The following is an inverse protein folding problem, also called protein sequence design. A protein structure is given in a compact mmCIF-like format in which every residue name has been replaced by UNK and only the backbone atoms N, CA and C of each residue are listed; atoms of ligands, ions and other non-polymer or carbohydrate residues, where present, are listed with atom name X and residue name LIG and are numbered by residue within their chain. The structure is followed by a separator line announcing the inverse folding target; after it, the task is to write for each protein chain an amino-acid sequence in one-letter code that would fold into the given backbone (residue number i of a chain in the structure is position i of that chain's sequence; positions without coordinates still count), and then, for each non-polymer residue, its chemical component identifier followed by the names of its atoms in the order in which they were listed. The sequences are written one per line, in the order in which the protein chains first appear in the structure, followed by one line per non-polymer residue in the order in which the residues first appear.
data_IF_882604092206
#
_entry.id   IF_882604092206
#
_cell.length_a   1.000
_cell.length_b   1.000
_cell.length_c   1.000
_cell.angle_alpha   90.00
_cell.angle_beta   90.00
_cell.angle_gamma   90.00
#
_symmetry.space_group_name_H-M   'P 1'
#
loop_
_entity.id
_entity.type
_entity.pdbx_description
1 polymer ?
#
# COMPACT_ATOMS: atom_id res chain seq x y z
N UNK A 1 -6.74 25.70 -23.75
CA UNK A 1 -5.47 25.26 -23.10
C UNK A 1 -5.29 23.68 -23.09
N UNK A 2 -4.81 22.81 -23.48
CA UNK A 2 -4.40 21.10 -23.43
C UNK A 2 -3.53 21.36 -22.60
N UNK A 3 -4.49 20.44 -21.19
CA UNK A 3 -3.14 19.93 -20.08
C UNK A 3 -2.51 19.15 -20.57
N UNK A 4 -1.40 19.55 -20.19
CA UNK A 4 -0.04 18.52 -20.29
C UNK A 4 0.21 17.48 -19.40
N UNK A 5 -0.98 16.32 -19.99
CA UNK A 5 -1.61 15.04 -19.39
C UNK A 5 0.09 14.59 -19.15
N UNK A 6 0.53 14.16 -17.54
CA UNK A 6 1.55 12.70 -17.34
C UNK A 6 1.18 12.17 -17.37
N UNK A 7 1.30 11.12 -18.63
CA UNK A 7 0.88 9.81 -18.60
C UNK A 7 1.42 8.80 -17.64
N UNK A 8 0.19 7.79 -17.82
CA UNK A 8 0.44 6.65 -16.72
C UNK A 8 1.74 5.85 -17.02
N UNK A 9 2.15 5.93 -18.23
CA UNK A 9 3.83 5.24 -18.66
C UNK A 9 4.88 6.08 -17.56
N UNK A 10 4.54 7.15 -16.89
CA UNK A 10 5.49 8.21 -16.84
C UNK A 10 5.74 7.91 -15.54
N UNK A 11 5.04 7.24 -14.64
CA UNK A 11 4.86 6.98 -12.68
C UNK A 11 5.49 5.55 -12.48
N UNK A 12 6.29 5.41 -11.80
CA UNK A 12 6.58 3.71 -11.46
C UNK A 12 5.30 3.19 -10.94
N UNK A 13 5.19 1.78 -10.57
CA UNK A 13 4.05 1.08 -10.24
C UNK A 13 3.86 1.52 -8.70
N UNK A 14 4.55 1.86 -8.03
CA UNK A 14 4.18 2.28 -6.42
C UNK A 14 4.13 3.74 -6.38
N UNK A 15 3.97 4.53 -7.00
CA UNK A 15 3.18 5.89 -7.78
C UNK A 15 2.20 5.68 -8.39
N UNK A 16 1.78 4.90 -8.78
CA UNK A 16 0.03 4.24 -9.32
C UNK A 16 -0.74 4.14 -8.55
N UNK A 17 -0.75 3.85 -7.36
CA UNK A 17 -1.76 3.37 -6.50
C UNK A 17 -1.73 4.89 -5.65
N UNK A 18 -0.54 5.63 -5.36
CA UNK A 18 -0.87 6.47 -4.77
C UNK A 18 -1.76 7.66 -5.68
N UNK A 19 -1.10 7.77 -7.10
CA UNK A 19 -1.99 8.88 -8.29
C UNK A 19 -3.48 8.15 -8.52
N UNK A 20 -3.90 6.73 -8.35
CA UNK A 20 -5.16 6.30 -8.34
C UNK A 20 -6.21 6.85 -7.30
N UNK A 21 -5.04 6.92 -6.06
CA UNK A 21 -5.80 7.36 -4.81
C UNK A 21 -5.80 8.99 -4.78
N UNK A 22 -5.39 9.22 -5.18
CA UNK A 22 -5.24 10.76 -5.65
C UNK A 22 -6.58 11.49 -6.04
N UNK A 23 -6.85 10.99 -7.50
CA UNK A 23 -7.46 11.31 -8.21
C UNK A 23 -9.05 10.69 -7.92
N UNK A 24 -9.24 9.46 -6.82
CA UNK A 24 -10.49 9.22 -6.41
C UNK A 24 -10.50 10.01 -5.14
N UNK A 25 -10.10 10.81 -5.01
CA UNK A 25 -9.86 11.23 -3.40
C UNK A 25 -10.57 13.27 -3.61
N UNK A 26 -9.95 13.53 -5.49
CA UNK A 26 -10.42 14.81 -5.79
C UNK A 26 -12.26 14.52 -6.64
N UNK A 27 -12.23 13.11 -6.95
CA UNK A 27 -13.84 12.74 -7.16
C UNK A 27 -14.76 13.31 -5.98
N UNK A 28 -14.58 12.51 -4.72
CA UNK A 28 -15.32 12.63 -3.48
C UNK A 28 -15.32 13.75 -2.73
N UNK A 29 -14.15 15.28 -3.71
CA UNK A 29 -14.20 16.50 -2.90
C UNK A 29 -15.75 17.44 -3.51
N UNK A 30 -16.71 17.52 -2.96
CA UNK A 30 -16.96 18.10 -3.31
C UNK A 30 -16.59 19.83 -3.57
N UNK A 31 -15.65 20.13 -2.94
CA UNK A 31 -14.74 21.93 -3.61
C UNK A 31 -14.27 21.70 -4.27
N UNK A 32 -14.35 20.59 -5.41
CA UNK A 32 -13.69 20.02 -6.64
C UNK A 32 -14.41 20.74 -8.22
N UNK A 33 -13.87 21.41 -9.14
CA UNK A 33 -14.58 22.11 -10.12
C UNK A 33 -14.69 20.42 -10.58
N UNK A 34 -16.24 20.85 -11.77
CA UNK A 34 -16.46 19.17 -12.78
C UNK A 34 -15.00 18.98 -13.74
N UNK A 35 -14.73 20.29 -14.29
CA UNK A 35 -13.47 20.07 -15.21
C UNK A 35 -12.41 19.52 -14.45
N UNK A 36 -11.62 19.34 -13.39
CA UNK A 36 -11.22 18.15 -12.22
C UNK A 36 -11.30 17.14 -12.48
N UNK A 37 -12.46 17.15 -11.74
CA UNK A 37 -13.36 15.63 -11.89
C UNK A 37 -13.29 15.03 -12.83
N UNK A 38 -13.52 15.45 -13.78
CA UNK A 38 -13.55 14.79 -15.49
C UNK A 38 -12.40 14.57 -15.86
N UNK A 39 -11.30 15.51 -15.43
CA UNK A 39 -9.83 15.14 -15.80
C UNK A 39 -9.52 13.81 -14.68
N UNK A 40 -9.50 14.15 -13.28
CA UNK A 40 -9.39 12.74 -12.50
C UNK A 40 -10.10 11.72 -12.94
N UNK A 41 -11.40 11.18 -13.89
CA UNK A 41 -12.23 10.20 -14.26
C UNK A 41 -11.20 9.68 -15.65
N UNK A 42 -10.82 10.48 -16.57
CA UNK A 42 -10.05 10.18 -17.41
C UNK A 42 -8.57 9.65 -16.96
N UNK A 43 -7.90 10.03 -15.97
CA UNK A 43 -6.55 9.41 -15.56
C UNK A 43 -6.83 7.85 -15.00
N UNK A 44 -8.20 8.13 -14.24
CA UNK A 44 -8.48 6.52 -13.44
C UNK A 44 -8.72 5.68 -14.73
N UNK A 45 -9.58 5.76 -15.90
CA UNK A 45 -9.86 4.83 -16.92
C UNK A 45 -8.34 4.50 -17.67
N UNK A 46 -7.42 5.90 -17.49
CA UNK A 46 -5.62 4.91 -18.07
C UNK A 46 -5.55 3.84 -17.90
N UNK A 47 -5.39 4.51 -16.12
CA UNK A 47 -4.88 3.96 -15.08
C UNK A 47 -5.02 2.04 -15.24
N UNK A 48 -6.81 1.67 -15.13
CA UNK A 48 -7.25 0.64 -15.53
C UNK A 48 -7.07 -0.27 -16.35
N UNK A 49 -7.17 0.60 -17.29
CA UNK A 49 -7.05 -0.50 -18.78
C UNK A 49 -5.60 -0.29 -19.15
N UNK A 50 -4.56 0.12 -18.36
CA UNK A 50 -2.72 -0.55 -18.87
C UNK A 50 -2.93 -1.58 -17.53
N UNK A 51 -3.63 -1.76 -17.24
CA UNK A 51 -3.70 -3.17 -16.28
C UNK A 51 -2.62 -2.75 -14.73
N UNK A 52 -1.85 -2.12 -14.60
CA UNK A 52 -0.90 -1.68 -13.85
C UNK A 52 -1.57 -1.35 -12.50
N UNK A 53 -2.47 -1.20 -12.10
CA UNK A 53 -3.20 -0.73 -11.01
C UNK A 53 -2.92 -2.49 -10.32
N UNK A 54 -3.42 -3.63 -10.83
CA UNK A 54 -3.28 -4.61 -10.41
C UNK A 54 -1.80 -5.19 -9.63
N UNK A 55 -0.92 -4.85 -10.64
CA UNK A 55 0.13 -5.13 -10.32
C UNK A 55 1.06 -4.24 -9.33
N UNK A 56 0.42 -3.03 -9.28
CA UNK A 56 1.11 -1.92 -8.18
C UNK A 56 0.66 -2.42 -6.42
N UNK A 57 -0.78 -3.25 -6.54
CA UNK A 57 -1.22 -3.60 -5.40
C UNK A 57 -0.20 -4.52 -4.78
N UNK A 58 0.15 -5.62 -5.61
CA UNK A 58 1.07 -6.51 -5.04
C UNK A 58 2.13 -6.06 -4.40
N UNK A 59 3.14 -5.02 -4.76
CA UNK A 59 4.05 -4.39 -4.47
C UNK A 59 4.22 -3.95 -3.46
N UNK A 60 3.04 -3.33 -2.53
CA UNK A 60 3.18 -3.18 -1.11
C UNK A 60 2.77 -3.74 -0.40
N UNK A 61 2.08 -5.26 -0.11
CA UNK A 61 3.20 -6.04 0.83
C UNK A 61 4.18 -6.33 1.22
N UNK A 62 5.30 -6.29 0.48
CA UNK A 62 6.83 -6.20 0.37
C UNK A 62 7.62 -5.22 1.05
N UNK A 63 6.42 -3.97 0.91
CA UNK A 63 7.04 -2.30 1.62
C UNK A 63 6.97 -2.52 2.91
N UNK A 64 6.57 -3.43 3.73
CA UNK A 64 5.61 -3.05 4.96
C UNK A 64 6.32 -4.12 5.81
N UNK A 65 7.06 -5.21 5.16
CA UNK A 65 7.29 -6.25 5.93
C UNK A 65 8.41 -6.28 6.81
N UNK A 66 9.45 -5.52 6.70
CA UNK A 66 9.78 -4.94 8.47
C UNK A 66 9.11 -3.80 9.53
N UNK A 67 8.24 -3.57 9.22
CA UNK A 67 7.27 -3.28 9.95
C UNK A 67 6.39 -4.17 10.66
N UNK A 68 5.93 -5.01 9.86
CA UNK A 68 5.09 -6.55 10.39
C UNK A 68 5.89 -7.40 11.20
N UNK A 69 7.21 -7.62 10.58
CA UNK A 69 8.07 -8.26 12.08
C UNK A 69 8.20 -7.84 12.95
N UNK A 70 8.39 -6.59 12.83
CA UNK A 70 8.85 -5.91 13.87
C UNK A 70 7.47 -5.50 15.02
N UNK A 71 6.33 -5.43 14.56
CA UNK A 71 5.30 -5.69 14.91
C UNK A 71 4.90 -7.20 16.08
N UNK A 72 5.73 -7.85 14.90
CA UNK A 72 5.77 -9.54 16.08
C UNK A 72 6.75 -9.47 17.00
N UNK A 73 7.90 -9.16 16.75
CA UNK A 73 8.54 -8.86 17.88
C UNK A 73 8.25 -8.25 18.84
N UNK A 74 7.76 -7.27 18.72
CA UNK A 74 7.03 -6.15 19.89
C UNK A 74 5.94 -7.27 20.62
N UNK A 75 4.72 -8.12 20.09
CA UNK A 75 4.03 -9.09 20.24
C UNK A 75 5.08 -9.59 21.21
N UNK A 76 5.68 -10.21 20.96
CA UNK A 76 6.67 -11.51 21.96
C UNK A 76 6.91 -10.94 23.33
N UNK A 77 7.84 -9.75 22.92
CA UNK A 77 8.07 -8.53 24.03
C UNK A 77 6.81 -8.09 25.23
N UNK A 78 5.91 -8.20 24.78
CA UNK A 78 4.40 -7.56 25.59
C UNK A 78 3.97 -8.27 26.93
N UNK A 79 4.03 -8.08 27.96
CA UNK A 79 3.54 -8.79 29.06
C UNK A 79 2.32 -8.68 28.68
N UNK A 80 1.21 -7.97 28.27
CA UNK A 80 -0.13 -8.05 28.39
C UNK A 80 -0.72 -9.08 27.27
N UNK A 81 0.24 -9.45 26.29
CA UNK A 81 -0.09 -10.49 25.31
C UNK A 81 -0.24 -11.78 25.48
N UNK A 82 -1.57 -12.84 25.08
CA UNK A 82 -1.43 -14.37 25.80
C UNK A 82 -0.61 -14.89 25.00
N UNK A 83 -0.15 -15.59 25.84
CA UNK A 83 0.93 -16.99 25.05
C UNK A 83 0.65 -17.42 23.85
N UNK A 84 -0.67 -17.73 23.35
CA UNK A 84 -0.93 -17.60 22.18
C UNK A 84 -0.95 -17.14 21.20
N UNK A 85 -0.83 -15.40 21.36
CA UNK A 85 -0.67 -15.00 20.12
C UNK A 85 0.74 -14.53 20.49
N UNK A 86 1.41 -14.48 21.39
CA UNK A 86 3.47 -14.92 21.04
C UNK A 86 3.85 -16.09 20.32
N UNK A 87 3.27 -17.00 20.82
CA UNK A 87 3.31 -18.59 19.94
C UNK A 87 2.91 -18.54 18.43
N UNK A 88 2.00 -17.26 17.97
CA UNK A 88 1.69 -17.22 16.37
C UNK A 88 2.93 -16.00 15.92
N UNK A 89 3.22 -15.07 16.70
CA UNK A 89 4.27 -13.89 16.27
C UNK A 89 5.59 -14.93 16.02
N UNK A 90 5.96 -15.88 16.51
CA UNK A 90 7.59 -16.45 16.58
C UNK A 90 7.16 -17.03 15.71
N UNK A 91 6.14 -17.62 14.99
CA UNK A 91 6.05 -18.71 13.61
C UNK A 91 6.42 -17.74 12.36
N UNK A 92 5.60 -16.62 12.51
CA UNK A 92 5.52 -15.60 11.47
C UNK A 92 7.10 -15.36 11.78
N UNK A 93 7.84 -14.86 12.81
CA UNK A 93 8.98 -14.51 12.53
C UNK A 93 9.76 -15.46 12.26
N UNK A 94 9.66 -16.72 12.26
CA UNK A 94 10.28 -18.15 11.79
C UNK A 94 10.52 -18.30 10.66
N UNK A 95 9.14 -18.02 10.13
CA UNK A 95 8.72 -18.39 8.26
C UNK A 95 9.98 -17.52 7.80
N UNK A 96 9.72 -15.98 8.19
CA UNK A 96 10.67 -15.28 7.64
C UNK A 96 12.08 -15.17 7.98
N UNK A 97 12.24 -16.00 8.54
CA UNK A 97 13.92 -15.74 8.49
C UNK A 97 13.97 -14.68 9.90
N UNK A 98 13.38 -14.73 10.46
CA UNK A 98 13.47 -13.05 11.19
C UNK A 98 13.10 -13.23 12.80
N UNK A 99 13.40 -14.24 13.44
CA UNK A 99 13.23 -14.86 14.66
C UNK A 99 14.67 -14.62 15.33
N UNK A 100 15.01 -13.61 16.16
CA UNK A 100 15.80 -13.55 17.08
C UNK A 100 16.21 -14.81 17.95
N UNK A 101 17.41 -15.05 18.40
CA UNK A 101 17.57 -16.14 19.66
C UNK A 101 16.80 -15.77 20.70
N UNK A 102 16.98 -14.44 21.10
CA UNK A 102 16.30 -13.82 22.43
C UNK A 102 14.85 -14.02 22.81
N UNK A 103 14.29 -14.75 21.59
CA UNK A 103 13.34 -14.61 21.18
C UNK A 103 12.55 -16.71 21.33
N UNK A 104 13.29 -17.26 20.58
CA UNK A 104 13.89 -18.83 20.30
C UNK A 104 12.89 -19.12 21.60
#
# INVERSE_FOLDING_TARGET
MSQNIRSVDSFSNDEITRVAGGHKANLSNNNTSDESKQHSRAQLDEIESSGRLETAGHSNADKNMGNVLGGHKATISNPKVSEEAKEHARDILREHDALDEQYA
#
